data_IF_202798704550
#
_entry.id   IF_202798704550
#
_cell.length_a   1.000
_cell.length_b   1.000
_cell.length_c   1.000
_cell.angle_alpha   90.00
_cell.angle_beta   90.00
_cell.angle_gamma   90.00
#
_symmetry.space_group_name_H-M   'P 1'
#
loop_
_entity.id
_entity.type
_entity.pdbx_description
1 polymer ?
#
# COMPACT_ATOMS: atom_id res chain seq x y z
N UNK A 1 24.26 6.37 -8.23
CA UNK A 1 24.48 6.62 -6.65
C UNK A 1 23.80 6.39 -5.47
N UNK A 2 22.00 6.13 -6.13
CA UNK A 2 21.07 5.56 -5.65
C UNK A 2 21.08 4.13 -5.02
N UNK A 3 21.28 3.78 -6.99
CA UNK A 3 20.65 1.82 -6.56
C UNK A 3 22.03 1.43 -6.56
N UNK A 4 23.15 1.90 -6.50
CA UNK A 4 24.15 1.48 -5.43
C UNK A 4 24.48 1.43 -4.09
N UNK A 5 23.59 2.49 -3.19
CA UNK A 5 23.81 1.91 -2.16
C UNK A 5 22.22 1.48 -1.60
N UNK A 6 21.10 1.22 -2.47
CA UNK A 6 20.44 -0.04 -2.47
C UNK A 6 20.64 -1.37 -2.74
N UNK A 7 21.34 -1.73 -3.51
CA UNK A 7 22.10 -2.75 -3.67
C UNK A 7 23.64 -3.26 -2.64
N UNK A 8 24.36 -2.25 -2.59
CA UNK A 8 24.73 -2.45 -0.93
C UNK A 8 23.64 -2.88 0.67
N UNK A 9 22.34 -2.00 0.52
CA UNK A 9 21.77 -2.16 1.68
C UNK A 9 21.22 -3.60 1.68
N UNK A 10 21.06 -3.60 0.51
CA UNK A 10 20.08 -5.29 0.04
C UNK A 10 21.20 -6.57 0.48
N UNK A 11 22.95 -6.53 0.08
CA UNK A 11 23.50 -7.01 0.45
C UNK A 11 23.89 -7.00 1.72
N UNK A 12 23.48 -6.51 2.30
CA UNK A 12 23.76 -6.17 4.13
C UNK A 12 23.09 -7.00 4.67
N UNK A 13 21.40 -6.81 4.69
CA UNK A 13 19.96 -7.43 4.82
C UNK A 13 20.28 -8.57 4.97
N UNK A 14 20.79 -9.30 3.33
CA UNK A 14 20.87 -10.87 2.99
C UNK A 14 21.92 -11.24 4.06
N UNK A 15 22.85 -10.65 4.04
CA UNK A 15 24.00 -11.55 5.02
C UNK A 15 23.70 -11.47 6.66
N UNK A 16 23.06 -10.63 6.51
CA UNK A 16 22.57 -10.23 8.07
C UNK A 16 20.93 -10.17 8.16
N UNK A 17 20.16 -11.21 8.46
CA UNK A 17 18.79 -11.28 8.28
C UNK A 17 18.39 -10.65 10.19
N UNK A 18 19.62 -10.33 10.83
CA UNK A 18 18.90 -10.34 12.31
C UNK A 18 17.58 -9.16 12.19
N UNK A 19 16.72 -9.11 11.63
CA UNK A 19 15.65 -8.23 11.44
C UNK A 19 14.74 -8.74 12.76
N UNK A 20 13.75 -7.16 12.98
CA UNK A 20 12.50 -7.27 14.08
C UNK A 20 11.77 -8.04 13.28
N UNK A 21 11.19 -9.45 14.08
CA UNK A 21 10.57 -10.89 13.86
C UNK A 21 8.78 -9.68 14.08
N UNK A 22 8.08 -9.70 13.41
CA UNK A 22 6.80 -8.95 13.69
C UNK A 22 5.80 -10.31 14.09
N UNK A 23 5.09 -9.25 15.54
CA UNK A 23 3.85 -10.24 15.72
C UNK A 23 3.02 -10.64 14.99
N UNK A 24 2.72 -9.49 14.02
CA UNK A 24 1.77 -9.95 12.94
C UNK A 24 2.35 -8.21 11.58
N UNK A 25 2.18 -8.95 10.19
CA UNK A 25 2.50 -8.35 9.59
C UNK A 25 1.09 -7.89 8.48
N UNK A 26 1.53 -6.88 8.44
CA UNK A 26 0.10 -5.60 7.78
C UNK A 26 0.21 -5.07 6.30
N UNK A 27 -0.68 -5.53 5.71
CA UNK A 27 -0.87 -4.26 4.48
C UNK A 27 -1.17 -2.99 4.88
N UNK A 28 -0.74 -2.03 4.79
CA UNK A 28 -1.29 -1.03 5.11
C UNK A 28 -2.02 -0.37 3.75
N UNK A 29 -3.30 0.43 4.14
CA UNK A 29 -3.99 0.78 2.98
C UNK A 29 -4.78 2.01 2.91
N UNK A 30 -4.77 3.42 2.73
CA UNK A 30 -4.90 4.71 2.56
C UNK A 30 -4.56 5.67 1.39
N UNK A 31 -5.08 6.67 1.66
CA UNK A 31 -4.81 7.71 0.74
C UNK A 31 -3.15 8.15 0.51
N UNK A 32 -3.13 8.88 1.99
CA UNK A 32 -1.31 9.12 1.54
C UNK A 32 -1.29 8.81 3.44
N UNK A 33 0.45 8.41 3.51
CA UNK A 33 0.80 8.27 4.75
C UNK A 33 1.66 9.42 5.40
N UNK A 34 0.71 10.45 5.22
CA UNK A 34 0.93 11.89 5.95
C UNK A 34 0.96 11.53 7.46
N UNK A 35 0.57 10.51 7.80
CA UNK A 35 0.29 10.62 9.17
C UNK A 35 1.41 8.94 9.68
N UNK A 36 2.57 9.39 10.30
CA UNK A 36 3.45 8.66 11.03
C UNK A 36 2.79 8.19 11.78
N UNK A 37 2.21 8.92 12.88
CA UNK A 37 1.68 8.54 13.84
C UNK A 37 0.63 7.04 13.73
N UNK A 38 0.24 7.04 13.18
CA UNK A 38 -0.74 5.51 12.60
C UNK A 38 0.01 4.43 12.53
N UNK A 39 1.24 4.78 11.82
CA UNK A 39 2.27 3.65 11.45
C UNK A 39 2.68 3.16 12.99
N UNK A 40 3.51 4.14 14.06
CA UNK A 40 3.86 3.88 15.23
C UNK A 40 3.09 3.22 15.96
N UNK A 41 1.79 3.73 16.15
CA UNK A 41 0.87 3.07 16.82
C UNK A 41 0.59 1.37 16.68
N UNK A 42 0.45 1.61 14.79
CA UNK A 42 0.79 -0.16 14.34
C UNK A 42 1.57 -1.06 15.14
N UNK A 43 3.20 -0.28 15.33
CA UNK A 43 3.88 -1.00 15.59
C UNK A 43 4.36 -1.10 17.07
N UNK A 44 3.50 -0.27 17.97
CA UNK A 44 2.86 -0.10 19.11
C UNK A 44 2.59 -1.71 19.38
N UNK A 45 1.73 -1.66 18.84
CA UNK A 45 0.91 -3.17 19.03
C UNK A 45 1.25 -4.73 18.66
N UNK A 46 2.72 -4.49 18.17
CA UNK A 46 3.20 -5.42 17.59
C UNK A 46 3.09 -6.18 16.32
N UNK A 47 2.65 -4.85 15.54
CA UNK A 47 2.41 -5.05 13.92
C UNK A 47 3.58 -4.40 13.21
N UNK A 48 3.86 -5.09 11.77
CA UNK A 48 4.46 -3.89 10.76
C UNK A 48 4.52 -3.95 9.62
N UNK A 49 4.33 -2.76 9.33
CA UNK A 49 3.65 -2.57 7.85
C UNK A 49 4.48 -3.12 6.59
N UNK A 50 4.44 -4.15 5.92
CA UNK A 50 5.49 -4.76 5.41
C UNK A 50 5.04 -4.58 3.59
N UNK A 51 3.82 -3.55 3.29
CA UNK A 51 3.71 -3.35 1.89
C UNK A 51 2.21 -2.52 2.22
N UNK A 52 1.73 -1.83 1.00
CA UNK A 52 1.29 -0.61 1.17
C UNK A 52 0.24 -0.63 -0.56
N UNK A 53 -0.75 -0.18 -0.73
CA UNK A 53 -1.33 0.37 -1.46
C UNK A 53 -1.54 2.11 -1.47
N UNK A 54 -0.72 2.55 -1.29
CA UNK A 54 -0.67 3.75 -0.99
C UNK A 54 -0.30 4.52 -2.78
N UNK A 55 -0.94 5.60 -3.21
CA UNK A 55 -0.64 6.18 -4.33
C UNK A 55 0.56 6.46 -4.34
N UNK A 56 1.21 7.37 -3.56
CA UNK A 56 2.83 7.43 -3.62
C UNK A 56 3.22 6.24 -2.70
N UNK A 57 2.75 5.35 -2.59
CA UNK A 57 3.90 4.00 -1.91
C UNK A 57 4.35 3.04 -2.78
N UNK A 58 4.11 1.55 -2.76
CA UNK A 58 4.46 0.70 -3.11
C UNK A 58 3.85 0.52 -4.71
N UNK A 59 2.63 1.46 -5.22
CA UNK A 59 2.19 2.01 -6.37
C UNK A 59 3.17 2.34 -7.37
N UNK A 60 3.61 2.93 -6.75
CA UNK A 60 4.54 4.31 -7.56
C UNK A 60 5.97 3.43 -8.43
N UNK A 61 6.58 2.41 -7.58
CA UNK A 61 7.62 1.41 -7.84
C UNK A 61 7.26 0.03 -8.43
N UNK A 62 5.94 -0.44 -8.63
CA UNK A 62 5.52 -1.57 -8.65
C UNK A 62 5.51 -1.70 -10.33
N UNK A 63 5.95 -0.77 -11.12
CA UNK A 63 5.68 -0.50 -12.74
C UNK A 63 7.27 0.02 -13.43
N UNK A 64 7.85 -0.84 -13.64
CA UNK A 64 8.88 -0.31 -14.29
C UNK A 64 8.73 0.43 -15.76
N UNK A 65 8.90 1.77 -16.04
CA UNK A 65 8.95 2.45 -16.94
C UNK A 65 10.11 1.95 -18.31
N UNK A 66 9.65 1.32 -19.37
CA UNK A 66 10.74 1.17 -20.45
C UNK A 66 11.96 2.35 -20.51
N UNK A 67 13.21 1.76 -20.33
CA UNK A 67 14.05 2.30 -21.26
C UNK A 67 14.02 2.80 -22.61
N UNK A 68 13.86 2.06 -23.17
CA UNK A 68 14.19 1.52 -24.73
C UNK A 68 12.73 2.11 -25.52
N UNK A 69 13.29 2.62 -26.70
CA UNK A 69 12.45 3.81 -27.86
C UNK A 69 12.30 4.65 -27.60
N UNK A 70 11.09 5.65 -27.64
CA UNK A 70 10.60 6.75 -27.54
C UNK A 70 10.12 7.07 -25.72
N UNK A 71 11.24 7.63 -25.43
CA UNK A 71 10.50 8.35 -24.04
C UNK A 71 9.26 8.78 -23.30
N UNK A 72 8.93 9.58 -24.63
CA UNK A 72 7.15 10.15 -24.42
C UNK A 72 6.34 8.98 -24.62
N UNK A 73 6.33 8.05 -25.26
CA UNK A 73 5.40 7.19 -25.70
C UNK A 73 5.51 6.38 -24.34
N UNK A 74 6.44 5.99 -23.89
CA UNK A 74 6.68 5.37 -22.42
C UNK A 74 6.12 5.33 -21.31
N UNK A 75 6.67 6.68 -21.34
CA UNK A 75 5.64 7.59 -20.16
C UNK A 75 4.24 7.82 -20.43
N UNK A 76 3.33 7.45 -21.72
CA UNK A 76 2.36 7.69 -21.90
C UNK A 76 1.85 6.51 -21.64
N UNK A 77 2.81 5.63 -22.27
CA UNK A 77 1.75 3.84 -21.80
C UNK A 77 2.01 3.87 -20.39
N UNK A 78 2.76 4.06 -19.58
CA UNK A 78 3.11 3.60 -17.85
C UNK A 78 1.92 4.54 -17.33
N UNK A 79 1.53 5.82 -17.81
CA UNK A 79 0.36 6.35 -16.94
C UNK A 79 -1.06 5.99 -17.38
N UNK A 80 -1.35 5.54 -18.42
CA UNK A 80 -2.58 4.98 -19.52
C UNK A 80 -3.17 3.93 -19.37
N UNK A 81 -1.75 3.01 -19.04
CA UNK A 81 -2.27 1.36 -19.23
C UNK A 81 -1.55 0.63 -18.21
N UNK A 82 -0.32 1.13 -17.73
CA UNK A 82 0.36 0.24 -17.33
C UNK A 82 0.56 0.24 -15.39
N UNK A 83 0.32 1.69 -14.87
CA UNK A 83 0.68 2.07 -13.72
C UNK A 83 -0.78 1.66 -12.91
N UNK A 84 -0.49 1.31 -11.85
CA UNK A 84 -1.49 0.74 -11.07
C UNK A 84 -2.83 1.99 -10.80
N UNK A 85 -3.89 1.65 -11.24
CA UNK A 85 -5.20 2.81 -11.26
C UNK A 85 -5.51 3.55 -10.07
N UNK A 86 -5.68 4.55 -9.77
CA UNK A 86 -5.90 5.36 -8.38
C UNK A 86 -7.56 5.07 -8.21
N UNK A 87 -8.26 5.04 -7.09
CA UNK A 87 -9.08 4.62 -6.62
C UNK A 87 -10.42 5.71 -7.13
N UNK A 88 -10.07 6.71 -7.49
CA UNK A 88 -11.15 7.93 -8.46
C UNK A 88 -11.02 7.43 -9.96
N UNK A 89 -10.54 6.51 -10.02
CA UNK A 89 -10.64 5.94 -11.53
C UNK A 89 -11.88 5.33 -11.59
N UNK A 90 -12.51 5.10 -11.89
CA UNK A 90 -14.08 4.03 -11.99
C UNK A 90 -13.56 2.96 -12.81
N UNK A 91 -14.61 1.94 -12.53
CA UNK A 91 -14.54 0.73 -13.00
C UNK A 91 -12.59 -0.18 -13.24
N UNK A 92 -12.48 0.12 -12.53
CA UNK A 92 -10.80 -0.31 -12.19
C UNK A 92 -11.06 -1.28 -10.33
N UNK A 93 -11.84 -1.13 -10.52
CA UNK A 93 -12.18 -1.56 -8.59
C UNK A 93 -11.95 -2.91 -8.69
N UNK A 94 -12.31 -3.76 -9.45
CA UNK A 94 -11.78 -5.44 -9.58
C UNK A 94 -10.34 -5.12 -9.68
N UNK A 95 -9.52 -4.29 -10.40
CA UNK A 95 -8.15 -4.71 -10.87
C UNK A 95 -7.34 -4.19 -9.20
N UNK A 96 -8.11 -3.25 -8.96
CA UNK A 96 -7.75 -2.97 -7.56
C UNK A 96 -7.63 -4.02 -5.86
N UNK A 97 -8.76 -4.28 -6.18
CA UNK A 97 -8.98 -5.97 -5.26
C UNK A 97 -8.22 -6.73 -5.81
N UNK A 98 -8.28 -7.34 -6.62
CA UNK A 98 -7.50 -8.40 -7.30
C UNK A 98 -5.69 -8.40 -6.21
N UNK A 99 -5.30 -6.83 -7.03
CA UNK A 99 -3.89 -6.30 -6.44
C UNK A 99 -3.92 -6.61 -5.05
N UNK A 100 -5.03 -6.27 -4.14
CA UNK A 100 -5.08 -6.15 -2.57
C UNK A 100 -4.63 -7.50 -2.51
N UNK A 101 -5.34 -8.41 -2.96
CA UNK A 101 -5.18 -9.79 -2.46
C UNK A 101 -4.09 -10.65 -2.84
N UNK A 102 -3.71 -10.21 -4.00
CA UNK A 102 -1.97 -10.84 -4.89
C UNK A 102 -1.25 -10.30 -3.67
N UNK A 103 -0.89 -8.92 -2.93
CA UNK A 103 0.11 -8.34 -2.42
C UNK A 103 -0.16 -9.02 -0.56
N UNK A 104 -1.33 -9.05 -0.45
CA UNK A 104 -1.22 -9.78 0.86
C UNK A 104 -0.65 -11.17 0.94
N UNK A 105 -0.28 -11.80 -0.16
CA UNK A 105 0.16 -12.98 -0.59
C UNK A 105 1.47 -13.01 -0.86
N UNK A 106 2.07 -12.50 -1.34
CA UNK A 106 2.91 -12.10 -1.88
C UNK A 106 4.19 -11.56 -0.27
N UNK A 107 3.33 -10.65 -0.17
CA UNK A 107 4.59 -9.87 1.28
C UNK A 107 3.57 -11.21 2.45
N UNK A 108 2.66 -12.17 2.46
CA UNK A 108 2.68 -13.02 3.65
C UNK A 108 1.97 -12.08 4.89
N UNK A 109 1.32 -11.20 4.54
CA UNK A 109 0.47 -10.33 5.58
C UNK A 109 -0.62 -11.19 6.54
N UNK A 110 -0.44 -10.91 7.75
CA UNK A 110 -1.28 -11.57 8.36
C UNK A 110 -2.83 -10.80 8.59
N UNK A 111 -2.97 -9.85 8.01
CA UNK A 111 -4.04 -8.57 7.92
C UNK A 111 -3.92 -7.48 7.12
N UNK A 112 -5.31 -6.58 7.01
CA UNK A 112 -4.95 -5.20 6.43
C UNK A 112 -5.72 -4.19 7.50
N UNK A 113 -4.95 -3.28 7.26
CA UNK A 113 -5.09 -1.87 8.10
C UNK A 113 -5.59 -0.95 7.03
N UNK A 114 -6.74 -0.84 6.84
CA UNK A 114 -7.28 0.67 5.95
C UNK A 114 -7.86 1.70 6.71
N UNK A 115 -7.08 3.35 6.23
CA UNK A 115 -7.69 4.20 6.69
C UNK A 115 -8.37 5.40 5.89
N UNK A 116 -8.79 5.94 6.29
CA UNK A 116 -9.55 7.13 5.51
C UNK A 116 -9.65 8.40 6.08
N UNK A 117 -9.99 9.21 5.10
CA UNK A 117 -10.00 10.66 5.99
C UNK A 117 -11.57 10.77 5.99
N UNK A 118 -12.15 11.39 6.90
CA UNK A 118 -13.59 11.71 7.19
C UNK A 118 -14.25 12.47 6.27
N UNK A 119 -15.30 12.13 5.39
CA UNK A 119 -16.29 12.99 4.66
C UNK A 119 -15.52 13.14 2.82
N UNK A 120 -14.56 11.74 2.87
CA UNK A 120 -13.68 11.39 1.60
C UNK A 120 -14.51 10.72 1.15
N UNK A 121 -15.76 10.51 0.28
CA UNK A 121 -16.52 9.50 -0.59
C UNK A 121 -15.86 8.69 -1.36
N UNK A 122 -14.45 9.07 -1.87
CA UNK A 122 -14.28 8.39 -2.55
C UNK A 122 -13.38 7.07 -1.84
N UNK A 123 -12.73 7.65 -0.94
CA UNK A 123 -12.56 6.32 0.50
C UNK A 123 -13.06 5.38 0.79
N UNK A 124 -14.10 5.79 1.34
CA UNK A 124 -15.41 5.75 2.03
C UNK A 124 -15.83 4.00 0.58
N UNK A 125 -15.47 4.36 -0.21
CA UNK A 125 -16.46 3.51 -1.11
C UNK A 125 -15.46 2.21 -1.70
N UNK A 126 -13.64 2.68 -1.95
CA UNK A 126 -13.02 2.08 -1.82
C UNK A 126 -12.63 1.11 -0.48
N UNK A 127 -12.78 1.63 0.53
CA UNK A 127 -12.96 0.82 1.57
C UNK A 127 -14.09 -0.35 1.76
N UNK A 128 -15.42 -0.16 1.01
CA UNK A 128 -16.39 -0.64 1.25
C UNK A 128 -16.32 -2.06 0.12
N UNK A 129 -15.52 -1.59 -0.90
CA UNK A 129 -15.18 -2.75 -1.41
C UNK A 129 -13.93 -3.69 -1.17
N UNK A 130 -13.12 -3.28 -0.18
CA UNK A 130 -12.00 -4.23 0.19
C UNK A 130 -12.70 -4.86 1.82
N UNK A 131 -13.36 -4.53 2.40
CA UNK A 131 -14.58 -4.82 3.12
C UNK A 131 -14.88 -6.29 2.46
N UNK A 132 -15.46 -6.09 1.07
CA UNK A 132 -16.08 -7.11 0.78
C UNK A 132 -15.23 -8.25 -0.22
N UNK A 133 -14.22 -7.76 -0.61
CA UNK A 133 -12.83 -8.56 -0.95
C UNK A 133 -12.09 -9.68 0.32
N UNK A 134 -12.18 -8.38 1.14
CA UNK A 134 -11.01 -9.26 2.24
C UNK A 134 -11.95 -10.32 2.76
N UNK A 135 -13.45 -9.80 3.53
CA UNK A 135 -14.53 -11.36 3.98
C UNK A 135 -14.16 -12.34 2.97
N UNK A 136 -14.12 -12.41 1.49
CA UNK A 136 -14.59 -13.70 0.49
C UNK A 136 -13.16 -14.36 0.39
N UNK A 137 -12.15 -13.92 0.92
CA UNK A 137 -11.01 -14.36 0.77
C UNK A 137 -10.57 -14.52 2.74
N UNK A 138 -11.30 -14.15 3.72
CA UNK A 138 -11.18 -14.50 4.84
C UNK A 138 -9.31 -14.02 5.41
N UNK A 139 -9.37 -12.84 4.91
CA UNK A 139 -8.17 -11.52 5.39
C UNK A 139 -9.37 -10.79 6.34
N UNK A 140 -8.00 -11.01 7.53
CA UNK A 140 -8.64 -9.81 8.76
C UNK A 140 -8.31 -8.33 8.52
N UNK A 141 -9.21 -7.59 8.35
CA UNK A 141 -9.59 -6.14 8.17
C UNK A 141 -10.11 -5.03 9.27
N UNK A 142 -9.48 -4.58 9.76
CA UNK A 142 -9.71 -3.38 10.63
C UNK A 142 -9.75 -2.26 9.81
N UNK A 143 -10.58 -1.36 9.88
CA UNK A 143 -11.10 -0.14 8.96
C UNK A 143 -10.89 0.77 10.01
N UNK A 144 -10.44 2.36 9.68
CA UNK A 144 -10.17 3.36 10.53
C UNK A 144 -10.49 4.16 10.19
N UNK A 145 -11.17 5.41 10.34
CA UNK A 145 -11.51 6.87 10.17
C UNK A 145 -10.81 7.81 11.10
N UNK A 146 -10.24 8.90 10.37
CA UNK A 146 -9.29 9.56 10.37
C UNK A 146 -10.06 11.21 10.34
N UNK A 147 -9.10 12.51 10.81
CA UNK A 147 -9.50 13.40 10.33
C UNK A 147 -8.60 14.51 9.87
N UNK A 148 -8.35 15.33 9.35
CA UNK A 148 -6.79 16.75 9.33
C UNK A 148 -6.51 16.97 10.55
N UNK A 149 -7.06 16.78 11.75
CA UNK A 149 -6.70 17.61 12.95
C UNK A 149 -6.32 16.30 13.69
N UNK A 150 -4.97 16.60 14.16
CA UNK A 150 -4.27 15.75 14.73
C UNK A 150 -5.63 15.43 16.21
N UNK A 151 -6.27 16.67 17.04
CA UNK A 151 -6.48 16.46 18.02
C UNK A 151 -8.04 15.66 18.18
N UNK A 152 -8.70 15.37 16.56
CA UNK A 152 -9.78 15.13 16.38
C UNK A 152 -9.99 13.20 15.88
N UNK A 153 -8.82 12.65 16.74
CA UNK A 153 -8.87 11.07 16.89
C UNK A 153 -9.45 10.48 18.04
N UNK A 154 -10.84 11.16 17.82
CA UNK A 154 -11.93 10.50 18.91
C UNK A 154 -12.00 8.66 18.46
#
# INVERSE_FOLDING_TARGET
MVNQKLSELISELTENPEGVKPRCRILYSGFHADRPDILDLIEQQGGYVVCDTIGSGLSSAEVEIKEEGDPIENVLRYYFFEKVPQPRIWGTEGHRMERLVRLVKDFKCDGVVATRIAFCDQQAFEQFMMLGTTKKNNIPYLQLETTYDPEGVG
#
